data_IF_498290606178
#
_entry.id   IF_498290606178
#
_cell.length_a   1.000
_cell.length_b   1.000
_cell.length_c   1.000
_cell.angle_alpha   90.00
_cell.angle_beta   90.00
_cell.angle_gamma   90.00
#
_symmetry.space_group_name_H-M   'P 1'
#
loop_
_entity.id
_entity.type
_entity.pdbx_description
1 polymer ?
#
# COMPACT_ATOMS: atom_id res chain seq x y z
N UNK A 1 -8.20 13.67 8.80
CA UNK A 1 -8.14 12.64 7.30
C UNK A 1 -6.40 11.53 7.46
N UNK A 2 -6.81 10.43 8.17
CA UNK A 2 -6.13 9.16 8.84
C UNK A 2 -5.55 8.69 7.28
N UNK A 3 -4.38 8.87 6.56
CA UNK A 3 -3.80 8.08 5.62
C UNK A 3 -2.56 6.66 6.47
N UNK A 4 -3.21 5.69 5.67
CA UNK A 4 -2.13 4.45 5.73
C UNK A 4 -1.61 3.90 4.94
N UNK A 5 -0.24 3.70 5.09
CA UNK A 5 0.89 3.80 4.15
C UNK A 5 1.14 2.42 4.73
N UNK A 6 1.09 1.06 3.00
CA UNK A 6 1.27 -0.02 3.55
C UNK A 6 2.38 -0.65 2.53
N UNK A 7 3.70 -1.47 2.99
CA UNK A 7 4.70 -2.21 2.06
C UNK A 7 4.37 -3.07 2.53
N UNK A 8 4.20 -4.22 0.99
CA UNK A 8 3.64 -5.62 1.13
C UNK A 8 5.06 -6.42 1.45
N UNK A 9 4.31 -7.09 2.22
CA UNK A 9 5.38 -8.44 2.86
C UNK A 9 5.64 -9.62 1.68
N UNK A 10 6.42 -9.22 0.57
CA UNK A 10 6.96 -9.93 -0.66
C UNK A 10 8.38 -10.68 -0.46
N UNK A 11 8.08 -12.18 -0.56
CA UNK A 11 9.18 -12.81 -0.53
C UNK A 11 9.22 -13.41 -1.86
N UNK A 12 9.80 -13.00 -2.89
CA UNK A 12 10.26 -14.14 -3.80
C UNK A 12 11.34 -15.30 -3.37
N UNK A 13 10.60 -16.87 -3.39
CA UNK A 13 11.56 -17.97 -3.09
C UNK A 13 13.04 -18.11 -3.89
N UNK A 14 13.62 -17.59 -3.24
CA UNK A 14 15.30 -17.82 -3.92
C UNK A 14 16.16 -16.39 -4.41
N UNK A 15 15.26 -15.29 -4.29
CA UNK A 15 15.88 -13.72 -4.42
C UNK A 15 15.49 -12.72 -3.60
N UNK A 16 15.70 -13.17 -2.36
CA UNK A 16 16.20 -11.91 -1.47
C UNK A 16 17.45 -11.04 -1.41
N UNK A 17 17.37 -10.83 -2.81
CA UNK A 17 18.65 -9.34 -3.94
C UNK A 17 17.95 -8.34 -2.45
N UNK A 18 16.78 -7.78 -2.02
CA UNK A 18 16.90 -7.17 -1.00
C UNK A 18 16.90 -6.83 0.32
N UNK A 19 17.49 -6.55 0.69
CA UNK A 19 18.04 -6.43 2.06
C UNK A 19 16.80 -5.74 2.68
N UNK A 20 15.79 -6.20 4.17
CA UNK A 20 15.30 -5.85 4.64
C UNK A 20 15.04 -4.39 5.25
N UNK A 21 15.60 -3.57 3.96
CA UNK A 21 15.49 -1.79 3.95
C UNK A 21 14.09 -1.21 4.04
N UNK A 22 13.82 -0.37 5.50
CA UNK A 22 12.73 0.63 5.24
C UNK A 22 12.77 1.43 3.75
N UNK A 23 11.84 1.15 3.07
CA UNK A 23 11.06 1.60 2.10
C UNK A 23 11.26 2.86 1.42
N UNK A 24 12.04 3.56 0.49
CA UNK A 24 12.16 4.89 0.42
C UNK A 24 11.13 5.61 -0.19
N UNK A 25 10.20 5.00 -0.81
CA UNK A 25 9.14 5.85 -1.25
C UNK A 25 7.95 6.40 -0.33
N UNK A 26 8.04 5.63 0.70
CA UNK A 26 6.92 5.69 1.91
C UNK A 26 7.66 7.31 2.57
N UNK A 27 8.70 7.45 2.58
CA UNK A 27 9.74 8.84 3.15
C UNK A 27 9.46 9.92 1.96
N UNK A 28 9.62 9.53 0.61
CA UNK A 28 8.93 10.66 -0.17
C UNK A 28 7.58 10.97 -0.05
N UNK A 29 7.03 9.70 0.09
CA UNK A 29 5.31 10.46 -0.23
C UNK A 29 4.87 10.98 1.01
N UNK A 30 5.09 10.39 2.01
CA UNK A 30 4.49 11.01 3.51
C UNK A 30 5.33 12.88 3.68
N UNK A 31 6.41 12.56 3.29
CA UNK A 31 7.33 14.23 3.22
C UNK A 31 6.16 15.00 2.24
N UNK A 32 6.15 14.68 0.96
CA UNK A 32 4.87 15.28 0.39
C UNK A 32 3.77 15.81 0.74
N UNK A 33 3.39 14.77 1.19
CA UNK A 33 1.75 15.06 2.00
C UNK A 33 1.93 16.01 3.64
N UNK A 34 3.10 15.37 3.51
CA UNK A 34 3.11 16.55 4.87
C UNK A 34 2.87 17.63 4.55
N UNK A 35 3.43 18.32 3.67
CA UNK A 35 4.16 19.62 3.01
C UNK A 35 3.13 20.41 2.30
N UNK A 36 1.56 19.25 2.06
CA UNK A 36 0.19 19.57 1.17
C UNK A 36 -1.17 20.10 2.86
N UNK A 37 -0.34 19.43 3.97
CA UNK A 37 -1.18 19.92 5.39
C UNK A 37 -1.50 18.51 5.33
N UNK A 38 -1.26 16.95 4.63
CA UNK A 38 -1.94 15.77 5.87
C UNK A 38 -0.87 15.62 6.77
N UNK A 39 -1.23 15.35 8.24
CA UNK A 39 -0.06 15.34 9.14
C UNK A 39 -0.73 14.03 9.52
N UNK A 40 -1.47 13.47 9.94
CA UNK A 40 -1.64 12.26 10.27
C UNK A 40 -1.45 11.13 9.38
N UNK A 41 -0.59 10.52 9.13
CA UNK A 41 0.13 9.26 8.39
C UNK A 41 0.21 8.69 9.25
N UNK A 42 0.35 6.56 9.05
CA UNK A 42 1.13 5.99 8.95
C UNK A 42 1.22 5.12 8.36
N UNK A 43 2.77 4.10 8.75
CA UNK A 43 3.41 3.19 7.80
C UNK A 43 3.25 1.99 8.60
N UNK A 44 3.12 1.18 7.56
CA UNK A 44 2.96 -0.69 7.97
C UNK A 44 4.14 -1.42 7.25
N UNK A 45 5.23 -1.36 7.47
CA UNK A 45 6.00 -1.92 6.91
C UNK A 45 5.63 -4.05 6.98
N UNK A 46 5.26 -4.16 6.45
CA UNK A 46 4.86 -5.46 6.21
C UNK A 46 5.89 -6.87 6.13
N UNK A 47 6.81 -6.06 5.46
CA UNK A 47 8.06 -6.21 4.78
C UNK A 47 9.32 -6.47 5.86
N UNK A 48 9.28 -5.56 6.06
CA UNK A 48 10.42 -5.71 7.15
C UNK A 48 9.98 -6.53 8.79
N UNK A 49 9.05 -5.85 8.83
CA UNK A 49 8.09 -6.53 9.84
C UNK A 49 7.88 -8.09 9.94
N UNK A 50 7.96 -8.59 8.93
CA UNK A 50 7.51 -9.80 8.68
C UNK A 50 6.16 -10.53 8.98
N UNK A 51 5.28 -9.30 8.54
CA UNK A 51 3.25 -9.24 9.49
C UNK A 51 2.95 -10.16 8.32
N UNK A 52 2.22 -10.94 9.27
CA UNK A 52 0.92 -11.86 8.85
C UNK A 52 -0.36 -11.12 8.52
N UNK A 53 -1.10 -11.34 7.59
CA UNK A 53 -2.38 -10.31 7.13
C UNK A 53 -3.32 -10.49 8.44
N UNK A 54 -3.29 -11.31 9.20
CA UNK A 54 -4.21 -11.01 10.36
C UNK A 54 -3.46 -9.83 11.15
N UNK A 55 -2.24 -9.67 11.38
CA UNK A 55 -1.30 -8.62 12.17
C UNK A 55 -1.75 -7.54 11.33
N UNK A 56 -1.02 -7.09 10.49
CA UNK A 56 -2.32 -5.83 9.53
C UNK A 56 -3.38 -5.94 9.49
N UNK A 57 -3.83 -6.78 9.65
CA UNK A 57 -5.60 -6.43 9.90
C UNK A 57 -5.85 -5.93 11.21
N UNK A 58 -4.90 -6.16 12.20
CA UNK A 58 -5.29 -5.59 13.69
C UNK A 58 -4.87 -4.26 13.94
N UNK A 59 -3.56 -3.78 13.02
CA UNK A 59 -3.12 -2.90 12.79
C UNK A 59 -4.22 -1.92 12.24
N UNK A 60 -4.79 -2.12 11.11
CA UNK A 60 -6.44 -0.88 10.12
C UNK A 60 -7.29 -0.92 11.41
N UNK A 61 -7.49 -2.14 12.25
CA UNK A 61 -8.49 -2.00 13.35
C UNK A 61 -8.22 -0.75 14.50
N UNK A 62 -7.04 -0.69 14.65
CA UNK A 62 -6.26 0.59 15.61
C UNK A 62 -6.45 1.50 14.95
N UNK A 63 -5.81 1.85 13.50
CA UNK A 63 -5.52 3.15 13.03
C UNK A 63 -6.83 3.18 12.67
N UNK A 64 -8.03 2.70 12.35
CA UNK A 64 -8.87 3.28 11.35
C UNK A 64 -9.04 4.11 10.45
N UNK A 65 -8.38 3.70 9.52
CA UNK A 65 -7.90 5.03 8.27
C UNK A 65 -9.01 4.98 7.51
N UNK A 66 -8.82 6.52 6.97
CA UNK A 66 -10.01 7.09 5.68
C UNK A 66 -9.29 6.48 4.36
N UNK A 67 -7.37 6.45 4.52
CA UNK A 67 -6.84 6.30 2.86
C UNK A 67 -6.34 5.28 2.94
N UNK A 68 -6.17 4.06 2.59
CA UNK A 68 -5.28 3.43 2.75
C UNK A 68 -4.74 3.44 1.03
N UNK A 69 -2.83 3.43 1.69
CA UNK A 69 -2.45 3.04 0.23
C UNK A 69 -1.03 2.25 0.03
N UNK A 70 -1.31 1.30 -1.04
CA UNK A 70 0.10 0.10 -1.30
C UNK A 70 0.38 0.15 -2.51
N UNK A 71 2.09 -0.31 -2.68
CA UNK A 71 2.99 -0.26 -3.99
C UNK A 71 3.18 -1.42 -3.99
N UNK A 72 3.05 -1.66 -5.86
CA UNK A 72 3.17 -3.33 -6.26
C UNK A 72 4.48 -2.40 -6.98
N UNK A 73 5.36 -3.41 -7.26
CA UNK A 73 6.40 -3.86 -8.09
C UNK A 73 5.54 -5.36 -8.82
N UNK A 74 5.46 -6.00 -10.15
CA UNK A 74 5.09 -7.03 -10.87
C UNK A 74 5.15 -8.46 -9.60
N UNK A 75 6.28 -8.59 -9.42
CA UNK A 75 6.36 -9.73 -8.31
C UNK A 75 5.47 -9.68 -7.03
N UNK A 76 5.43 -8.48 -6.80
CA UNK A 76 4.55 -8.33 -5.48
C UNK A 76 3.18 -8.09 -5.71
N UNK A 77 2.18 -7.69 -6.75
CA UNK A 77 1.27 -7.81 -7.19
C UNK A 77 -0.23 -8.30 -6.38
N UNK A 78 0.29 -9.42 -6.40
CA UNK A 78 -0.77 -10.54 -5.67
C UNK A 78 -1.00 -10.16 -4.12
N UNK A 79 0.33 -9.86 -3.56
CA UNK A 79 0.17 -9.48 -1.96
C UNK A 79 -0.35 -8.30 -1.65
N UNK A 80 -0.27 -7.39 -2.75
CA UNK A 80 -0.85 -5.81 -2.35
C UNK A 80 -2.03 -6.19 -2.83
N UNK A 81 -2.29 -6.97 -4.01
CA UNK A 81 -3.79 -7.45 -3.90
C UNK A 81 -4.74 -7.53 -2.65
N UNK A 82 -3.56 -8.84 -1.94
CA UNK A 82 -4.70 -9.37 -1.02
C UNK A 82 -4.75 -8.76 0.36
N UNK A 83 -3.58 -7.43 0.55
CA UNK A 83 -3.46 -6.81 1.43
C UNK A 83 -4.68 -5.86 1.26
N UNK A 84 -4.70 -5.21 0.29
CA UNK A 84 -6.08 -4.17 0.02
C UNK A 84 -7.36 -4.73 0.03
N UNK A 85 -7.02 -6.36 -0.20
CA UNK A 85 -8.67 -6.30 0.03
C UNK A 85 -9.02 -6.91 1.50
N UNK A 86 -7.84 -7.45 2.31
CA UNK A 86 -8.33 -7.18 3.91
C UNK A 86 -8.21 -6.06 4.34
N UNK A 87 -7.63 -4.53 3.81
CA UNK A 87 -7.92 -3.13 4.02
C UNK A 87 -9.40 -3.05 3.98
N UNK A 88 -10.19 -3.50 2.68
CA UNK A 88 -11.51 -2.68 2.42
C UNK A 88 -12.36 -3.81 3.14
N UNK A 89 -11.75 -4.72 3.65
CA UNK A 89 -13.13 -5.56 4.41
C UNK A 89 -12.83 -5.39 5.93
N UNK A 90 -11.71 -4.95 6.48
CA UNK A 90 -11.39 -4.47 7.48
C UNK A 90 -12.12 -2.89 7.74
N UNK A 91 -11.74 -1.74 6.65
CA UNK A 91 -12.28 -0.92 6.63
C UNK A 91 -12.76 -0.53 5.63
N UNK A 92 -14.28 -0.70 5.61
CA UNK A 92 -15.57 -0.86 4.49
C UNK A 92 -15.25 0.95 3.60
N UNK A 93 -15.40 1.78 4.87
CA UNK A 93 -15.46 3.31 3.90
C UNK A 93 -14.32 4.01 3.83
N UNK A 94 -13.12 3.28 3.87
CA UNK A 94 -11.99 4.08 3.41
C UNK A 94 -11.53 3.54 1.97
N UNK A 95 -11.14 4.70 1.90
CA UNK A 95 -10.73 4.94 -0.09
C UNK A 95 -9.20 3.94 0.14
N UNK A 96 -9.18 2.56 -0.99
CA UNK A 96 -8.32 1.76 -1.25
C UNK A 96 -7.66 2.01 -2.36
N UNK A 97 -6.20 2.47 -2.37
CA UNK A 97 -5.53 3.02 -3.68
C UNK A 97 -4.38 2.17 -3.53
N UNK A 98 -3.63 2.18 -4.85
CA UNK A 98 -2.37 1.17 -5.41
C UNK A 98 -2.04 1.74 -6.35
N UNK A 99 -0.65 2.39 -6.00
CA UNK A 99 0.71 2.93 -6.37
C UNK A 99 1.72 1.84 -7.22
N UNK A 100 2.60 2.29 -7.80
CA UNK A 100 3.88 1.35 -8.17
C UNK A 100 3.72 1.18 -9.11
N UNK A 101 4.43 0.57 -9.92
CA UNK A 101 5.29 0.20 -11.28
C UNK A 101 4.37 -0.40 -11.94
N UNK A 102 3.50 -1.79 -11.11
CA UNK A 102 2.56 -2.41 -11.97
C UNK A 102 1.37 -1.95 -12.35
N UNK A 103 0.94 -0.76 -11.37
CA UNK A 103 -0.46 -0.26 -11.55
C UNK A 103 -0.64 0.30 -12.46
N UNK A 104 0.77 0.81 -12.61
CA UNK A 104 1.12 2.54 -13.77
C UNK A 104 0.82 1.60 -15.07
N UNK A 105 1.70 0.34 -15.46
CA UNK A 105 1.28 -0.04 -16.94
C UNK A 105 0.06 -1.48 -16.63
N UNK A 106 -0.39 -1.91 -16.07
CA UNK A 106 -1.40 -2.61 -15.79
C UNK A 106 -2.40 -2.73 -14.96
N UNK A 107 -2.88 -1.05 -14.93
CA UNK A 107 -4.36 -0.52 -14.24
C UNK A 107 -5.35 -1.24 -14.61
N UNK A 108 -5.80 -1.50 -16.33
CA UNK A 108 -7.24 -2.08 -16.59
C UNK A 108 -7.02 -3.26 -15.90
N UNK A 109 -5.89 -4.19 -16.18
CA UNK A 109 -6.55 -5.45 -15.19
C UNK A 109 -6.65 -5.77 -14.29
N UNK A 110 -5.55 -5.00 -13.16
CA UNK A 110 -5.81 -4.64 -11.63
C UNK A 110 -6.89 -4.01 -11.50
N UNK A 111 -7.70 -3.33 -11.73
CA UNK A 111 -9.36 -2.89 -11.36
C UNK A 111 -10.26 -4.31 -11.95
N UNK A 112 -10.20 -4.38 -13.01
CA UNK A 112 -10.57 -5.66 -13.28
C UNK A 112 -10.89 -6.99 -12.22
N UNK A 113 -9.60 -7.43 -11.83
CA UNK A 113 -9.38 -8.31 -11.14
C UNK A 113 -9.47 -7.98 -9.45
N UNK A 114 -9.35 -7.11 -9.12
CA UNK A 114 -8.99 -6.83 -7.65
C UNK A 114 -10.76 -5.87 -7.56
N UNK A 115 -11.68 -5.50 -7.72
CA UNK A 115 -12.26 -4.78 -7.80
C UNK A 115 -12.82 -4.09 -5.99
N UNK A 116 -11.94 -4.30 -5.28
CA UNK A 116 -11.88 -4.06 -3.95
C UNK A 116 -10.34 -2.86 -3.68
N UNK A 117 -10.25 -2.56 -4.82
CA UNK A 117 -9.26 -0.98 -5.13
C UNK A 117 -9.72 -0.24 -5.54
N UNK A 118 -9.96 0.63 -5.04
CA UNK A 118 -10.94 2.31 -5.39
C UNK A 118 -10.47 2.65 -6.25
N UNK A 119 -8.95 2.84 -6.59
CA UNK A 119 -8.09 3.86 -7.21
C UNK A 119 -6.85 3.45 -7.69
N UNK A 120 -6.49 3.58 -8.70
CA UNK A 120 -4.83 3.03 -8.88
C UNK A 120 -3.87 4.51 -9.34
N UNK A 121 -3.03 4.75 -8.73
CA UNK A 121 -2.53 6.17 -8.73
C UNK A 121 -1.42 5.32 -9.82
N UNK A 122 -0.89 6.14 -11.01
CA UNK A 122 -0.09 5.88 -12.23
C UNK A 122 1.08 7.09 -11.98
N UNK A 123 2.02 6.28 -12.49
CA UNK A 123 3.44 7.42 -12.07
C UNK A 123 4.30 7.97 -11.09
N UNK A 124 4.03 9.36 -11.03
CA UNK A 124 4.88 9.41 -9.50
C UNK A 124 3.55 10.20 -8.47
N UNK A 125 3.46 9.27 -7.33
CA UNK A 125 2.11 9.28 -6.51
C UNK A 125 2.44 10.74 -5.86
N UNK A 126 3.15 11.47 -5.67
CA UNK A 126 3.06 12.89 -5.22
C UNK A 126 2.44 13.24 -5.54
N UNK A 127 2.68 13.43 -7.16
CA UNK A 127 1.97 14.43 -7.66
C UNK A 127 0.39 14.22 -7.85
N UNK A 128 0.07 13.05 -8.01
CA UNK A 128 -1.37 12.74 -8.28
C UNK A 128 -2.03 11.81 -7.13
N UNK A 129 -1.33 12.19 -6.06
CA UNK A 129 -2.24 11.39 -4.93
C UNK A 129 -2.65 12.62 -4.12
#
# INVERSE_FOLDING_TARGET
>A
MRIVLIHPNYHSGGAEIAGNWPPAWVAYLSGFLKREGYTDIAFIDAMTNHLSHDQVRNRLLDLKPDVIGATAITPAIYEAEALLKIAKETCPDAVTVLGGIHGTFMYPQVLTEAPWIDCVVRGEGEQVL
#
